data_IF_033188865450
#
_entry.id   IF_033188865450
#
_cell.length_a   1.000
_cell.length_b   1.000
_cell.length_c   1.000
_cell.angle_alpha   90.00
_cell.angle_beta   90.00
_cell.angle_gamma   90.00
#
_symmetry.space_group_name_H-M   'P 1'
#
loop_
_entity.id
_entity.type
_entity.pdbx_description
1 polymer ?
#
# COMPACT_ATOMS: atom_id res chain seq x y z
N UNK A 1 0.63 29.46 -7.80
CA UNK A 1 0.13 28.28 -7.23
C UNK A 1 -0.81 28.04 -7.73
N UNK A 2 -1.10 26.69 -7.00
CA UNK A 2 -2.13 25.90 -7.52
C UNK A 2 -3.33 26.39 -6.45
N UNK A 3 -5.11 27.02 -7.02
CA UNK A 3 -5.76 27.21 -5.37
C UNK A 3 -6.84 27.34 -6.42
N UNK A 4 -8.08 27.70 -6.19
CA UNK A 4 -9.05 28.82 -6.67
C UNK A 4 -9.09 30.00 -7.16
N UNK A 5 -9.14 30.26 -7.96
CA UNK A 5 -8.90 31.83 -8.66
C UNK A 5 -10.05 32.81 -8.38
N UNK A 6 -9.90 34.22 -7.57
CA UNK A 6 -11.22 34.36 -7.22
C UNK A 6 -12.15 35.19 -8.11
N UNK A 7 -11.81 35.06 -9.49
CA UNK A 7 -12.15 35.11 -10.52
C UNK A 7 -13.74 33.92 -10.80
N UNK A 8 -13.20 32.84 -10.28
CA UNK A 8 -14.36 31.79 -10.26
C UNK A 8 -15.91 31.66 -9.30
N UNK A 9 -15.32 32.31 -8.35
CA UNK A 9 -16.22 32.41 -7.36
C UNK A 9 -17.87 32.92 -7.37
N UNK A 10 -17.89 33.85 -8.41
CA UNK A 10 -19.42 33.90 -8.98
C UNK A 10 -20.11 32.62 -9.40
N UNK A 11 -19.12 31.96 -10.40
CA UNK A 11 -19.72 30.94 -11.00
C UNK A 11 -19.42 29.95 -10.21
N UNK A 12 -18.75 30.09 -8.86
CA UNK A 12 -18.99 28.16 -7.96
C UNK A 12 -20.21 28.46 -7.49
N UNK A 13 -20.35 30.08 -6.47
CA UNK A 13 -21.58 30.10 -5.68
C UNK A 13 -22.87 30.42 -6.62
N UNK A 14 -23.16 30.09 -8.35
CA UNK A 14 -24.36 30.07 -8.81
C UNK A 14 -24.91 32.01 -8.55
N UNK A 15 -23.83 32.90 -8.58
CA UNK A 15 -24.95 33.74 -8.16
C UNK A 15 -24.66 34.60 -9.53
N UNK A 16 -26.34 34.06 -10.12
CA UNK A 16 -26.78 34.22 -11.25
C UNK A 16 -27.78 35.55 -11.04
N UNK A 17 -27.72 36.35 -12.52
CA UNK A 17 -28.33 37.69 -12.53
C UNK A 17 -29.38 37.13 -13.47
N UNK A 18 -30.80 37.13 -13.09
CA UNK A 18 -32.25 36.58 -14.44
C UNK A 18 -31.87 38.08 -15.07
N UNK A 19 -31.71 37.83 -16.06
CA UNK A 19 -32.66 38.79 -17.12
C UNK A 19 -33.31 38.27 -18.15
N UNK A 20 -34.35 38.50 -18.19
CA UNK A 20 -35.66 37.91 -18.65
C UNK A 20 -35.46 36.27 -18.86
N UNK A 21 -35.81 35.74 -19.35
CA UNK A 21 -36.15 34.19 -19.43
C UNK A 21 -34.67 33.60 -19.15
N UNK A 22 -33.43 34.37 -19.16
CA UNK A 22 -31.83 33.83 -19.10
C UNK A 22 -31.42 34.27 -17.84
N UNK A 23 -30.39 33.46 -17.93
CA UNK A 23 -29.46 33.67 -16.66
C UNK A 23 -28.51 34.29 -16.79
N UNK A 24 -27.57 35.58 -16.23
CA UNK A 24 -26.21 35.67 -16.44
C UNK A 24 -25.45 35.81 -15.38
N UNK A 25 -24.29 35.32 -15.25
CA UNK A 25 -22.90 35.38 -14.60
C UNK A 25 -22.14 36.42 -14.54
N UNK A 26 -21.50 36.91 -13.86
CA UNK A 26 -20.36 37.53 -13.99
C UNK A 26 -18.85 37.01 -13.74
N UNK A 27 -18.18 37.26 -14.80
CA UNK A 27 -16.72 36.57 -14.67
C UNK A 27 -15.76 37.78 -14.31
N UNK A 28 -15.14 38.24 -13.69
CA UNK A 28 -14.48 39.24 -13.88
C UNK A 28 -15.00 40.68 -14.21
N UNK A 29 -14.73 41.40 -14.98
CA UNK A 29 -15.48 42.32 -15.42
C UNK A 29 -16.73 42.05 -16.55
N UNK A 30 -16.57 41.04 -17.32
CA UNK A 30 -17.54 41.22 -18.20
C UNK A 30 -18.63 40.04 -17.61
N UNK A 31 -19.99 40.85 -18.03
CA UNK A 31 -21.43 39.77 -17.27
C UNK A 31 -21.45 38.91 -19.25
N UNK A 32 -22.36 37.43 -18.84
CA UNK A 32 -21.66 36.29 -19.75
C UNK A 32 -23.00 35.58 -19.43
N UNK A 33 -24.23 35.47 -20.40
CA UNK A 33 -25.46 34.42 -20.42
C UNK A 33 -24.80 32.72 -20.09
N UNK A 34 -24.90 32.85 -18.85
CA UNK A 34 -24.73 31.39 -17.96
C UNK A 34 -25.93 29.93 -19.16
N UNK A 35 -25.41 29.35 -19.35
CA UNK A 35 -25.75 28.14 -20.10
C UNK A 35 -26.05 27.06 -18.75
N UNK A 36 -27.33 26.68 -18.88
CA UNK A 36 -27.63 25.64 -17.52
C UNK A 36 -27.32 24.18 -18.25
N UNK A 37 -27.11 24.04 -18.80
CA UNK A 37 -25.99 22.49 -19.02
C UNK A 37 -24.59 23.14 -19.33
N UNK A 38 -23.91 23.85 -18.28
CA UNK A 38 -22.21 24.36 -18.31
C UNK A 38 -22.23 23.30 -17.22
N UNK A 39 -20.81 22.63 -17.30
CA UNK A 39 -20.54 21.83 -16.05
C UNK A 39 -18.88 22.28 -16.03
N UNK A 40 -18.56 22.24 -15.30
CA UNK A 40 -17.07 22.51 -14.59
C UNK A 40 -16.36 21.59 -13.86
N UNK A 41 -15.05 21.11 -14.43
CA UNK A 41 -14.51 20.11 -13.41
C UNK A 41 -12.59 20.45 -13.16
N UNK A 42 -12.28 20.91 -12.19
CA UNK A 42 -10.84 21.17 -11.98
C UNK A 42 -10.00 20.28 -11.59
N UNK A 43 -8.54 19.73 -11.69
CA UNK A 43 -7.75 19.07 -11.76
C UNK A 43 -6.16 19.74 -11.49
N UNK A 44 -5.62 19.24 -10.39
CA UNK A 44 -4.34 19.16 -9.83
C UNK A 44 -3.52 18.68 -9.08
N UNK A 45 -2.29 18.67 -10.38
CA UNK A 45 -0.92 17.12 -9.16
C UNK A 45 -0.69 17.56 -8.21
N UNK A 46 -1.26 18.50 -7.10
CA UNK A 46 -0.68 18.66 -5.98
C UNK A 46 -1.63 17.77 -5.00
N UNK A 47 -1.29 16.91 -4.16
CA UNK A 47 -1.82 16.38 -3.54
C UNK A 47 -2.48 16.86 -2.29
N UNK A 48 -2.23 18.24 -2.18
CA UNK A 48 -2.60 18.68 -0.66
C UNK A 48 -2.56 20.56 -1.45
N UNK A 49 -3.40 20.84 -1.80
CA UNK A 49 -3.70 22.55 -2.66
C UNK A 49 -3.96 23.09 -1.23
N UNK A 50 -3.72 24.16 -1.10
CA UNK A 50 -4.35 25.26 -0.62
C UNK A 50 -5.61 25.79 -0.83
N UNK A 51 -6.48 25.01 -0.38
CA UNK A 51 -7.82 25.73 -0.44
C UNK A 51 -8.54 26.56 0.44
N UNK A 52 -8.81 28.19 0.53
CA UNK A 52 -9.09 28.44 1.45
C UNK A 52 -10.52 28.39 2.10
N UNK A 53 -11.15 28.50 3.09
CA UNK A 53 -12.56 27.72 3.92
C UNK A 53 -13.73 28.49 3.08
N UNK A 54 -13.88 29.40 2.44
CA UNK A 54 -14.68 30.06 1.67
C UNK A 54 -15.01 29.38 0.40
N UNK A 55 -13.74 29.26 -0.24
CA UNK A 55 -13.56 27.50 -1.50
C UNK A 55 -14.12 26.55 -1.31
N UNK A 56 -13.65 26.08 -0.12
CA UNK A 56 -14.01 24.73 0.56
C UNK A 56 -15.53 24.43 0.76
N UNK A 57 -16.62 25.48 1.10
CA UNK A 57 -17.78 25.54 1.23
C UNK A 57 -18.66 25.10 0.05
N UNK A 58 -17.40 25.81 -1.08
CA UNK A 58 -18.70 25.65 -2.71
C UNK A 58 -18.02 24.69 -4.01
N UNK A 59 -16.69 24.01 -3.24
CA UNK A 59 -15.98 23.11 -4.07
C UNK A 59 -16.42 21.72 -3.59
N UNK A 60 -16.46 20.63 -4.16
CA UNK A 60 -15.92 19.13 -3.59
C UNK A 60 -15.17 18.62 -3.62
N UNK A 61 -14.01 18.88 -2.50
CA UNK A 61 -12.57 17.79 -3.37
C UNK A 61 -12.94 16.19 -3.21
N UNK A 62 -12.23 15.80 -4.23
CA UNK A 62 -12.22 14.18 -4.52
C UNK A 62 -10.83 14.62 -4.25
N UNK A 63 -10.45 13.27 -3.67
CA UNK A 63 -8.87 12.47 -3.81
C UNK A 63 -8.48 11.56 -4.47
N UNK A 64 -7.80 11.72 -5.62
CA UNK A 64 -7.75 10.51 -6.27
C UNK A 64 -5.96 9.82 -6.23
N UNK A 65 -5.68 10.11 -4.71
CA UNK A 65 -4.69 9.09 -4.47
C UNK A 65 -4.45 7.76 -4.35
N UNK A 66 -3.93 6.59 -5.01
CA UNK A 66 -3.19 5.29 -4.98
C UNK A 66 -3.36 4.65 -3.97
N UNK A 67 -4.26 4.19 -3.76
CA UNK A 67 -4.79 3.22 -2.07
C UNK A 67 -3.57 1.79 -2.30
N UNK A 68 -3.67 1.41 -1.15
CA UNK A 68 -2.89 0.38 -1.08
C UNK A 68 -3.52 -1.01 -1.71
N UNK A 69 -4.91 -1.30 -1.60
CA UNK A 69 -5.83 -2.14 -2.41
C UNK A 69 -5.73 -1.99 -3.74
N UNK A 70 -5.75 -0.57 -4.06
CA UNK A 70 -5.69 -0.36 -5.90
C UNK A 70 -4.94 -0.43 -6.61
N UNK A 71 -3.64 -0.29 -5.82
CA UNK A 71 -1.97 -0.42 -6.21
C UNK A 71 -1.98 -1.88 -6.58
N UNK A 72 -2.44 -2.96 -5.73
CA UNK A 72 -2.30 -4.11 -5.26
C UNK A 72 -2.83 -4.63 -6.96
N UNK A 73 -4.41 -4.73 -7.11
CA UNK A 73 -5.05 -4.66 -7.54
C UNK A 73 -4.31 -4.17 -9.66
N UNK A 74 -3.99 -3.12 -9.49
CA UNK A 74 -2.93 -3.14 -10.79
C UNK A 74 -1.76 -3.89 -10.86
N UNK A 75 -0.65 -4.49 -10.05
CA UNK A 75 0.05 -4.84 -10.23
C UNK A 75 0.00 -6.56 -10.46
N UNK A 76 -1.40 -7.05 -9.68
CA UNK A 76 -2.11 -8.26 -9.90
C UNK A 76 -2.27 -8.54 -11.83
N UNK A 77 -2.90 -7.41 -11.93
CA UNK A 77 -3.66 -7.28 -13.52
C UNK A 77 -2.19 -7.42 -14.19
N UNK A 78 -0.84 -6.61 -13.85
CA UNK A 78 0.32 -6.61 -15.03
C UNK A 78 0.85 -7.89 -14.54
N UNK A 79 0.97 -8.64 -13.62
CA UNK A 79 1.50 -9.74 -13.36
C UNK A 79 0.87 -10.87 -14.31
N UNK A 80 -0.71 -10.95 -14.34
CA UNK A 80 -1.50 -11.89 -14.64
C UNK A 80 -1.51 -11.66 -16.23
N UNK A 81 -1.26 -10.67 -16.73
CA UNK A 81 -0.71 -10.27 -18.58
C UNK A 81 0.19 -10.58 -18.77
N UNK A 82 1.35 -10.65 -17.93
CA UNK A 82 2.63 -11.54 -18.35
C UNK A 82 2.84 -12.88 -18.25
N UNK A 83 2.20 -13.32 -17.22
CA UNK A 83 2.64 -14.73 -16.63
C UNK A 83 1.60 -15.66 -17.58
N UNK A 84 0.46 -15.23 -17.87
CA UNK A 84 -0.62 -16.00 -18.01
C UNK A 84 -1.69 -15.03 -19.20
N UNK A 85 -1.75 -14.54 -20.21
CA UNK A 85 -2.08 -13.91 -20.99
C UNK A 85 -3.28 -14.17 -21.43
N UNK A 86 -3.65 -15.72 -21.28
CA UNK A 86 -4.64 -16.40 -21.75
C UNK A 86 -5.57 -15.75 -20.48
N UNK A 87 -5.44 -16.18 -19.45
CA UNK A 87 -6.48 -15.91 -18.12
C UNK A 87 -7.20 -14.17 -18.51
N UNK A 88 -6.43 -13.23 -18.98
CA UNK A 88 -6.92 -12.30 -18.76
C UNK A 88 -7.49 -11.87 -20.01
N UNK A 89 -7.17 -12.25 -21.07
CA UNK A 89 -8.11 -12.27 -22.38
C UNK A 89 -9.52 -13.24 -22.04
N UNK A 90 -9.89 -13.86 -21.30
CA UNK A 90 -10.52 -14.98 -20.67
C UNK A 90 -11.22 -14.22 -20.00
N UNK A 91 -10.81 -13.35 -18.95
CA UNK A 91 -11.57 -12.67 -18.07
C UNK A 91 -12.29 -11.49 -18.65
N UNK A 92 -11.40 -10.94 -19.73
CA UNK A 92 -11.82 -9.52 -20.54
C UNK A 92 -13.09 -10.04 -21.23
N UNK A 93 -13.67 -10.86 -21.89
CA UNK A 93 -14.31 -11.48 -22.89
C UNK A 93 -15.26 -12.18 -22.29
N UNK A 94 -15.22 -12.62 -20.75
CA UNK A 94 -16.65 -13.03 -20.07
C UNK A 94 -16.64 -11.63 -19.39
N UNK A 95 -16.25 -10.62 -18.84
CA UNK A 95 -16.42 -9.37 -18.02
C UNK A 95 -17.52 -8.50 -19.41
N UNK A 96 -17.55 -8.28 -20.88
CA UNK A 96 -17.89 -7.84 -21.69
C UNK A 96 -18.86 -8.88 -21.52
N UNK A 97 -18.87 -9.90 -21.78
CA UNK A 97 -20.37 -10.94 -22.12
C UNK A 97 -21.29 -10.73 -21.12
N UNK A 98 -20.70 -10.63 -19.74
CA UNK A 98 -21.70 -10.26 -18.73
C UNK A 98 -22.19 -8.85 -18.58
N UNK A 99 -21.56 -7.78 -19.06
CA UNK A 99 -21.87 -6.63 -19.25
C UNK A 99 -23.09 -6.48 -20.58
N UNK A 100 -22.68 -7.28 -21.89
CA UNK A 100 -23.97 -7.50 -22.66
C UNK A 100 -25.23 -8.00 -22.09
N UNK A 101 -24.98 -9.15 -21.16
CA UNK A 101 -26.38 -9.65 -20.93
C UNK A 101 -27.04 -9.16 -20.23
N UNK A 102 -26.36 -8.25 -19.01
CA UNK A 102 -26.94 -6.77 -18.39
C UNK A 102 -27.85 -5.88 -18.88
N UNK A 103 -26.95 -5.59 -20.06
CA UNK A 103 -28.01 -4.68 -21.02
C UNK A 103 -29.11 -5.16 -21.43
N UNK A 104 -28.77 -6.76 -21.87
CA UNK A 104 -30.02 -6.76 -22.59
C UNK A 104 -31.04 -7.50 -21.72
N UNK A 105 -30.99 -7.49 -20.56
CA UNK A 105 -32.00 -8.26 -19.43
C UNK A 105 -32.87 -6.60 -18.91
N UNK A 106 -32.12 -5.38 -18.98
CA UNK A 106 -32.78 -4.39 -18.87
C UNK A 106 -33.58 -3.57 -20.05
N UNK A 107 -33.15 -3.71 -20.94
CA UNK A 107 -34.25 -3.93 -22.25
C UNK A 107 -35.27 -4.63 -22.52
N UNK A 108 -35.09 -6.12 -21.86
CA UNK A 108 -36.15 -6.32 -21.80
C UNK A 108 -37.19 -6.09 -20.57
N UNK A 109 -36.78 -5.98 -19.71
CA UNK A 109 -37.66 -4.88 -18.50
C UNK A 109 -38.06 -4.10 -19.03
N UNK A 110 -37.58 -3.07 -19.40
CA UNK A 110 -37.90 -1.93 -19.88
C UNK A 110 -39.15 -1.73 -21.43
N UNK A 111 -38.88 -3.38 -21.75
CA UNK A 111 -39.89 -2.98 -23.22
C UNK A 111 -41.09 -4.04 -22.16
N UNK A 112 -41.40 -4.70 -21.67
CA UNK A 112 -41.80 -5.93 -20.49
C UNK A 112 -42.51 -4.19 -19.89
N UNK A 113 -42.17 -3.50 -19.26
CA UNK A 113 -42.76 -2.37 -18.80
C UNK A 113 -43.58 -1.24 -19.24
N UNK A 114 -42.94 -1.13 -20.86
CA UNK A 114 -43.44 -0.50 -22.01
C UNK A 114 -45.03 -0.99 -22.54
N UNK A 115 -44.62 -2.15 -22.56
CA UNK A 115 -45.86 -3.04 -23.14
C UNK A 115 -46.88 -3.64 -22.35
N UNK A 116 -46.49 -3.42 -20.64
CA UNK A 116 -47.96 -3.38 -19.76
C UNK A 116 -48.54 -2.20 -19.47
N UNK A 117 -47.73 -1.23 -19.63
CA UNK A 117 -48.14 0.62 -19.71
C UNK A 117 -48.75 0.93 -21.26
N UNK A 118 -48.47 0.15 -22.38
CA UNK A 118 -49.33 0.47 -23.68
C UNK A 118 -50.42 -0.68 -24.10
N UNK A 119 -50.74 -1.74 -23.09
CA UNK A 119 -52.00 -2.14 -22.93
C UNK A 119 -53.00 -1.29 -22.57
N UNK A 120 -53.92 -1.54 -23.44
CA UNK A 120 -55.56 -1.14 -23.52
C UNK A 120 -56.39 -2.04 -23.62
N UNK A 121 -57.18 -2.04 -22.35
CA UNK A 121 -58.17 -3.28 -22.78
C UNK A 121 -58.38 -3.87 -21.65
N UNK A 122 -58.99 -5.16 -21.75
CA UNK A 122 -58.77 -6.39 -20.99
C UNK A 122 -57.75 -7.24 -21.16
N UNK A 123 -56.30 -6.67 -20.33
CA UNK A 123 -55.22 -7.58 -20.50
C UNK A 123 -55.42 -8.87 -20.43
N UNK A 124 -56.49 -9.82 -19.61
CA UNK A 124 -56.35 -11.17 -19.83
C UNK A 124 -56.78 -11.86 -20.67
N UNK A 125 -57.41 -10.68 -21.67
CA UNK A 125 -58.27 -11.41 -23.29
C UNK A 125 -57.40 -11.41 -24.34
N UNK A 126 -56.33 -10.38 -23.76
CA UNK A 126 -54.80 -10.26 -25.15
C UNK A 126 -54.03 -11.29 -24.85
N UNK A 127 -54.20 -12.39 -25.86
CA UNK A 127 -53.51 -13.58 -25.97
C UNK A 127 -51.98 -13.38 -26.67
N UNK A 128 -51.96 -12.25 -27.56
CA UNK A 128 -50.42 -11.98 -28.00
C UNK A 128 -50.02 -11.46 -27.28
N UNK A 129 -50.38 -10.63 -26.16
CA UNK A 129 -49.80 -9.87 -24.91
C UNK A 129 -49.32 -11.09 -24.06
N UNK A 130 -50.02 -11.65 -23.55
CA UNK A 130 -49.78 -12.80 -22.65
C UNK A 130 -48.68 -13.49 -22.83
N UNK A 131 -48.36 -13.99 -24.50
CA UNK A 131 -48.17 -15.08 -24.61
C UNK A 131 -46.34 -14.13 -24.98
N UNK A 132 -46.31 -12.89 -25.38
CA UNK A 132 -44.81 -12.12 -25.43
C UNK A 132 -44.45 -11.94 -23.73
N UNK A 133 -45.34 -11.50 -22.97
CA UNK A 133 -45.32 -11.73 -21.43
C UNK A 133 -44.27 -13.16 -21.21
N UNK A 134 -45.01 -14.22 -21.35
CA UNK A 134 -44.07 -15.30 -21.39
C UNK A 134 -42.96 -15.72 -21.62
N UNK A 135 -42.54 -14.96 -23.20
CA UNK A 135 -41.49 -15.43 -23.69
C UNK A 135 -40.72 -14.47 -23.40
N UNK A 136 -40.36 -12.99 -22.86
CA UNK A 136 -39.86 -11.85 -21.82
C UNK A 136 -39.47 -12.62 -20.92
N UNK A 137 -40.18 -13.12 -20.11
CA UNK A 137 -40.09 -13.75 -18.74
C UNK A 137 -39.10 -14.67 -19.24
N UNK A 138 -39.27 -16.07 -19.94
CA UNK A 138 -38.22 -17.15 -20.33
C UNK A 138 -37.67 -16.56 -20.24
N UNK A 139 -36.82 -15.67 -21.48
CA UNK A 139 -35.90 -15.10 -22.03
C UNK A 139 -34.90 -14.51 -20.77
N UNK A 140 -35.59 -13.88 -19.79
CA UNK A 140 -35.42 -12.94 -18.52
C UNK A 140 -34.77 -14.12 -17.68
N UNK A 141 -35.20 -15.33 -17.55
CA UNK A 141 -34.51 -16.33 -16.50
C UNK A 141 -33.67 -16.64 -17.60
N UNK A 142 -33.38 -17.06 -18.89
CA UNK A 142 -31.96 -17.46 -18.88
C UNK A 142 -31.04 -16.87 -19.02
N UNK A 143 -31.28 -15.55 -19.16
CA UNK A 143 -30.10 -14.56 -18.98
C UNK A 143 -29.44 -14.34 -17.49
N UNK A 144 -30.48 -14.78 -16.85
CA UNK A 144 -30.18 -14.78 -14.99
C UNK A 144 -29.51 -15.70 -14.84
N UNK A 145 -29.86 -16.87 -15.46
CA UNK A 145 -29.48 -18.30 -15.25
C UNK A 145 -27.86 -18.24 -15.93
N UNK A 146 -27.71 -17.74 -16.80
CA UNK A 146 -26.28 -17.23 -17.69
C UNK A 146 -25.73 -16.39 -17.02
N UNK A 147 -25.71 -15.35 -16.13
CA UNK A 147 -25.49 -14.52 -15.68
C UNK A 147 -24.61 -15.21 -14.42
N UNK A 148 -25.45 -16.16 -13.52
CA UNK A 148 -25.32 -16.92 -12.25
C UNK A 148 -23.58 -17.50 -12.79
N UNK A 149 -24.09 -18.14 -13.89
CA UNK A 149 -23.27 -18.94 -14.48
C UNK A 149 -21.55 -18.09 -14.97
N UNK A 150 -21.66 -17.29 -15.40
CA UNK A 150 -20.78 -16.25 -15.49
C UNK A 150 -20.30 -15.50 -14.19
N UNK A 151 -21.17 -15.21 -13.08
CA UNK A 151 -20.43 -15.65 -12.05
C UNK A 151 -19.43 -16.21 -11.70
N UNK A 152 -19.96 -17.67 -11.44
CA UNK A 152 -19.12 -18.98 -11.10
C UNK A 152 -18.20 -18.93 -11.55
N UNK A 153 -18.21 -19.12 -13.07
CA UNK A 153 -16.54 -18.97 -13.51
C UNK A 153 -15.65 -17.48 -13.32
N UNK A 154 -16.35 -16.58 -13.29
CA UNK A 154 -15.43 -14.97 -12.87
C UNK A 154 -14.56 -15.59 -11.18
N UNK A 155 -15.53 -16.28 -10.48
CA UNK A 155 -14.58 -16.73 -9.16
C UNK A 155 -13.69 -18.10 -9.36
N UNK A 156 -13.72 -18.72 -10.20
CA UNK A 156 -12.80 -20.04 -10.47
C UNK A 156 -11.80 -18.84 -11.28
N UNK A 157 -11.64 -17.93 -11.98
CA UNK A 157 -10.75 -17.24 -12.72
C UNK A 157 -10.15 -16.38 -11.83
N UNK A 158 -10.49 -15.80 -10.57
CA UNK A 158 -10.58 -14.82 -9.77
C UNK A 158 -9.51 -16.10 -9.01
N UNK A 159 -9.66 -17.42 -8.52
CA UNK A 159 -8.94 -18.25 -7.77
C UNK A 159 -7.52 -18.47 -8.30
N UNK A 160 -7.58 -18.80 -9.62
CA UNK A 160 -6.23 -18.82 -10.51
C UNK A 160 -5.52 -17.46 -10.10
N UNK A 161 -5.84 -16.52 -10.50
CA UNK A 161 -5.17 -15.53 -10.53
C UNK A 161 -4.70 -15.11 -9.11
N UNK A 162 -5.34 -15.40 -8.11
CA UNK A 162 -5.08 -15.21 -6.34
C UNK A 162 -3.45 -16.00 -6.41
N UNK A 163 -3.30 -17.20 -6.91
CA UNK A 163 -2.04 -17.63 -7.17
C UNK A 163 -0.70 -16.48 -6.81
N UNK A 164 -1.07 -15.50 -7.55
CA UNK A 164 -0.22 -14.19 -8.11
C UNK A 164 -0.19 -13.20 -7.09
N UNK A 165 -1.59 -13.10 -5.81
CA UNK A 165 -1.59 -12.10 -5.04
C UNK A 165 -0.55 -12.09 -4.03
N UNK A 166 0.35 -12.83 -3.39
CA UNK A 166 1.29 -12.44 -2.80
C UNK A 166 2.57 -11.82 -3.51
N UNK A 167 2.29 -11.83 -4.42
CA UNK A 167 3.90 -10.69 -5.55
C UNK A 167 3.34 -9.18 -5.44
N UNK A 168 1.90 -8.73 -5.69
CA UNK A 168 1.63 -7.65 -5.85
C UNK A 168 0.95 -7.19 -4.13
N UNK A 169 0.51 -8.11 -3.24
CA UNK A 169 1.13 -7.39 -1.97
C UNK A 169 2.24 -6.74 -1.53
N UNK A 170 3.34 -7.82 -1.71
CA UNK A 170 5.03 -7.65 -1.69
C UNK A 170 5.22 -6.29 -2.11
N UNK A 171 4.99 -5.95 -3.26
CA UNK A 171 4.79 -5.45 -4.37
C UNK A 171 4.50 -4.02 -3.97
N UNK A 172 3.03 -3.52 -3.21
CA UNK A 172 2.60 -2.88 -2.54
C UNK A 172 3.38 -2.24 -1.64
N UNK A 173 3.35 -3.23 -0.87
CA UNK A 173 3.91 -2.77 0.66
C UNK A 173 5.51 -1.98 -0.17
N UNK A 174 6.27 -2.34 -0.64
CA UNK A 174 7.36 -1.64 -1.51
C UNK A 174 7.45 -0.63 -1.66
N UNK A 175 6.02 0.15 -2.34
CA UNK A 175 5.99 1.26 -3.10
C UNK A 175 5.59 2.21 -2.23
N UNK A 176 4.89 1.84 -1.00
CA UNK A 176 4.22 2.50 0.17
C UNK A 176 5.64 2.91 1.24
N UNK A 177 5.92 1.89 1.23
CA UNK A 177 7.48 2.11 1.86
C UNK A 177 8.30 3.02 1.42
N UNK A 178 8.58 2.79 0.06
CA UNK A 178 9.40 3.88 -0.57
C UNK A 178 8.74 5.54 -0.33
N UNK A 179 7.44 5.81 -0.98
CA UNK A 179 6.65 6.73 -0.89
C UNK A 179 6.41 7.94 0.66
N UNK A 180 7.18 6.70 1.71
CA UNK A 180 6.84 7.53 3.38
C UNK A 180 8.35 8.42 3.37
N UNK A 181 9.50 8.23 2.77
CA UNK A 181 10.43 8.87 2.62
C UNK A 181 10.51 10.03 2.32
N UNK A 182 9.86 10.48 1.81
CA UNK A 182 9.45 12.46 1.36
C UNK A 182 9.23 12.90 2.80
N UNK A 183 8.60 12.07 3.64
CA UNK A 183 8.78 12.61 4.66
C UNK A 183 9.58 12.93 5.71
N UNK A 184 10.66 12.45 4.99
CA UNK A 184 12.28 12.66 6.34
C UNK A 184 12.88 13.89 5.10
N UNK A 185 13.06 14.10 4.24
CA UNK A 185 13.10 15.12 2.82
C UNK A 185 12.68 15.14 1.81
N UNK A 186 12.11 16.45 1.45
CA UNK A 186 11.11 16.78 0.35
C UNK A 186 11.37 16.17 -1.15
N UNK A 187 12.89 16.16 -0.88
CA UNK A 187 13.20 15.69 -2.54
C UNK A 187 13.54 13.92 -2.60
N UNK A 188 13.21 13.23 -1.49
CA UNK A 188 12.68 11.72 -1.96
C UNK A 188 11.82 11.61 -2.07
N UNK A 189 11.08 11.60 -3.53
CA UNK A 189 9.93 11.74 -4.02
C UNK A 189 9.88 10.32 -5.04
N UNK A 190 9.46 9.50 -4.96
CA UNK A 190 9.51 8.14 -6.04
C UNK A 190 8.09 8.17 -6.74
N UNK A 191 8.06 8.17 -8.39
CA UNK A 191 7.09 8.40 -8.80
C UNK A 191 6.32 6.80 -8.89
N UNK A 192 5.01 7.09 -9.34
CA UNK A 192 4.16 5.03 -9.28
C UNK A 192 4.62 4.99 -10.87
N UNK A 193 4.81 5.44 -12.14
CA UNK A 193 5.30 5.61 -12.45
C UNK A 193 6.75 5.08 -13.00
N UNK A 194 7.24 5.14 -11.88
CA UNK A 194 8.73 4.42 -12.34
C UNK A 194 8.56 3.60 -11.63
N UNK A 195 8.21 2.88 -10.63
CA UNK A 195 8.10 1.62 -9.57
C UNK A 195 7.16 1.01 -10.65
N UNK A 196 5.91 1.16 -11.70
CA UNK A 196 6.00 0.61 -12.71
C UNK A 196 6.64 -0.07 -13.33
N UNK A 197 7.44 0.01 -14.00
CA UNK A 197 8.53 0.39 -14.93
C UNK A 197 9.81 -1.04 -13.92
N UNK A 198 9.77 -0.96 -13.28
CA UNK A 198 10.89 -1.43 -12.38
C UNK A 198 10.12 -3.00 -12.42
N UNK A 199 8.76 -2.83 -11.86
CA UNK A 199 8.08 -4.02 -11.37
C UNK A 199 7.84 -4.67 -12.99
N UNK A 200 7.76 -4.21 -14.23
CA UNK A 200 7.32 -4.66 -15.69
C UNK A 200 8.56 -5.21 -15.91
N UNK A 201 9.74 -4.68 -15.67
CA UNK A 201 11.28 -5.29 -15.85
C UNK A 201 11.64 -6.69 -14.78
N UNK A 202 10.81 -6.47 -13.52
CA UNK A 202 11.65 -7.53 -12.53
C UNK A 202 10.87 -8.65 -13.18
N UNK A 203 9.22 -8.52 -13.97
CA UNK A 203 8.60 -9.54 -14.35
C UNK A 203 8.80 -10.40 -15.76
N UNK A 204 9.98 -9.28 -16.28
CA UNK A 204 10.83 -9.62 -18.14
C UNK A 204 12.01 -10.94 -17.29
N UNK A 205 12.00 -10.78 -16.33
CA UNK A 205 13.64 -11.78 -15.85
C UNK A 205 13.43 -13.02 -15.94
N UNK A 206 14.06 -13.63 -17.24
CA UNK A 206 13.40 -15.39 -17.19
C UNK A 206 14.14 -15.93 -16.10
N UNK A 207 13.35 -17.61 -15.15
CA UNK A 207 13.60 -17.79 -14.28
C UNK A 207 13.14 -19.24 -14.60
N UNK A 208 14.19 -20.08 -14.80
CA UNK A 208 14.25 -21.71 -15.02
C UNK A 208 13.13 -22.37 -14.45
N UNK A 209 11.92 -21.59 -13.50
CA UNK A 209 11.22 -22.76 -12.20
C UNK A 209 10.12 -23.03 -12.78
N UNK A 210 9.82 -24.63 -12.69
CA UNK A 210 8.77 -24.60 -13.02
C UNK A 210 7.46 -24.40 -12.47
N UNK A 211 7.69 -24.08 -11.12
CA UNK A 211 6.69 -23.81 -10.26
C UNK A 211 6.53 -22.76 -10.00
N UNK A 212 5.00 -22.31 -9.99
CA UNK A 212 4.37 -20.85 -9.54
C UNK A 212 4.89 -20.44 -8.46
N UNK A 213 4.82 -21.09 -7.06
CA UNK A 213 5.33 -20.44 -5.87
C UNK A 213 6.50 -20.19 -5.96
N UNK A 214 7.99 -20.50 -6.51
CA UNK A 214 9.01 -20.51 -6.53
C UNK A 214 9.16 -19.21 -7.81
N UNK A 215 8.67 -19.38 -8.93
CA UNK A 215 8.76 -18.42 -9.28
C UNK A 215 7.96 -16.65 -8.95
N UNK A 216 7.19 -17.08 -7.96
CA UNK A 216 6.94 -15.62 -7.54
C UNK A 216 7.89 -14.94 -6.25
N UNK A 217 8.52 -15.88 -5.51
CA UNK A 217 9.45 -16.21 -4.34
C UNK A 217 10.76 -15.30 -5.11
N UNK A 218 11.50 -16.30 -6.25
CA UNK A 218 12.03 -15.49 -7.11
C UNK A 218 12.21 -14.10 -8.10
N UNK A 219 10.69 -13.86 -8.44
CA UNK A 219 10.15 -12.51 -8.77
C UNK A 219 10.43 -11.11 -7.72
N UNK A 220 10.08 -11.99 -6.59
CA UNK A 220 9.82 -11.05 -5.65
C UNK A 220 11.30 -10.41 -4.94
N UNK A 221 12.20 -11.54 -4.47
CA UNK A 221 14.19 -11.25 -4.23
C UNK A 221 14.17 -10.65 -5.06
N UNK A 222 14.07 -10.64 -6.88
CA UNK A 222 14.50 -9.58 -8.25
C UNK A 222 13.97 -8.59 -7.52
N UNK A 223 12.84 -7.89 -7.70
CA UNK A 223 12.16 -6.73 -7.70
C UNK A 223 12.76 -6.20 -6.35
N UNK A 224 12.80 -6.82 -5.05
CA UNK A 224 13.66 -6.36 -4.02
C UNK A 224 14.62 -5.82 -4.35
N UNK A 225 15.64 -6.32 -4.96
CA UNK A 225 16.78 -5.96 -5.15
C UNK A 225 17.03 -4.84 -5.80
N UNK A 226 16.05 -4.70 -7.27
CA UNK A 226 16.09 -3.72 -7.98
C UNK A 226 15.37 -2.68 -7.41
N UNK A 227 14.46 -2.45 -6.27
CA UNK A 227 14.06 -1.52 -6.14
C UNK A 227 15.20 -0.77 -4.86
N UNK A 228 15.64 -1.66 -4.09
CA UNK A 228 16.47 -1.06 -3.15
C UNK A 228 17.80 -0.34 -3.72
N UNK A 229 18.37 -0.64 -4.78
CA UNK A 229 19.05 0.30 -5.45
C UNK A 229 19.21 1.00 -6.14
N UNK A 230 17.70 1.06 -6.98
CA UNK A 230 17.35 2.05 -7.54
C UNK A 230 16.75 3.06 -6.52
N UNK A 231 16.81 3.05 -5.51
CA UNK A 231 16.48 4.25 -4.18
C UNK A 231 17.43 4.59 -3.67
N UNK A 232 18.77 3.82 -3.19
CA UNK A 232 19.29 4.07 -2.55
C UNK A 232 20.64 4.87 -3.94
N UNK A 233 20.65 4.79 -4.95
CA UNK A 233 21.10 5.36 -5.99
C UNK A 233 20.87 7.34 -5.66
N UNK A 234 19.46 7.03 -5.15
CA UNK A 234 19.19 8.59 -5.19
C UNK A 234 19.05 9.26 -3.75
N UNK A 235 19.32 8.16 -2.93
CA UNK A 235 19.89 8.70 -1.38
C UNK A 235 21.01 9.53 -1.19
N UNK A 236 21.49 10.27 0.05
CA UNK A 236 22.39 10.69 0.39
C UNK A 236 22.42 9.43 1.68
N UNK A 237 24.51 9.13 1.38
CA UNK A 237 25.08 8.06 2.06
C UNK A 237 24.55 7.89 3.21
N UNK A 238 24.02 9.34 3.87
CA UNK A 238 24.16 9.36 5.61
C UNK A 238 22.15 8.64 5.82
N UNK A 239 21.54 9.00 4.79
CA UNK A 239 19.82 8.58 4.57
C UNK A 239 19.90 6.72 4.08
N UNK A 240 21.49 6.20 3.72
CA UNK A 240 20.75 4.73 3.05
C UNK A 240 20.87 4.00 4.32
N UNK A 241 21.54 3.66 5.70
CA UNK A 241 21.38 3.15 6.84
C UNK A 241 19.57 3.30 7.31
N UNK A 242 19.35 4.34 7.44
CA UNK A 242 18.17 4.77 7.69
C UNK A 242 17.15 3.70 7.05
N UNK A 243 17.25 4.25 5.32
CA UNK A 243 15.91 3.63 4.63
C UNK A 243 16.57 1.93 4.42
N UNK A 244 17.39 1.45 4.65
CA UNK A 244 17.52 0.15 4.84
C UNK A 244 16.47 -0.13 5.79
N UNK A 245 16.66 0.04 7.25
CA UNK A 245 16.40 -0.22 7.94
C UNK A 245 14.69 -0.24 8.06
N UNK A 246 14.49 1.20 7.07
CA UNK A 246 12.64 1.48 7.06
C UNK A 246 11.81 0.67 6.38
N UNK A 247 13.33 0.08 5.39
CA UNK A 247 12.12 -1.14 4.18
C UNK A 247 12.33 -1.98 5.03
N UNK A 248 13.44 -3.03 5.19
CA UNK A 248 13.49 -4.13 6.43
C UNK A 248 12.20 -3.81 7.23
N UNK A 249 11.77 -2.75 8.23
CA UNK A 249 10.72 -2.83 8.83
C UNK A 249 9.23 -2.80 8.19
N UNK A 250 9.12 -2.63 6.62
CA UNK A 250 7.92 -2.33 6.30
C UNK A 250 7.72 -3.65 5.35
N UNK A 251 8.70 -4.75 5.41
CA UNK A 251 8.63 -5.70 4.47
C UNK A 251 8.19 -7.15 5.22
N UNK A 252 9.60 -6.88 6.70
CA UNK A 252 9.25 -8.11 7.53
C UNK A 252 8.67 -7.88 8.90
N UNK A 253 7.70 -7.18 9.20
CA UNK A 253 6.83 -6.73 10.33
C UNK A 253 7.06 -7.66 11.26
N UNK A 254 7.02 -9.09 11.24
CA UNK A 254 7.43 -9.97 11.41
C UNK A 254 8.19 -10.42 12.66
N UNK A 255 9.26 -9.88 12.22
CA UNK A 255 11.03 -9.52 12.69
C UNK A 255 10.95 -8.62 14.07
N UNK A 256 9.80 -7.69 14.10
CA UNK A 256 9.56 -7.01 15.41
C UNK A 256 8.38 -7.20 15.87
N UNK A 257 8.78 -7.65 17.36
CA UNK A 257 7.60 -7.91 18.47
C UNK A 257 7.37 -6.68 18.97
N UNK A 258 6.09 -6.67 19.63
CA UNK A 258 5.13 -5.83 19.96
C UNK A 258 6.51 -4.26 20.74
N UNK A 259 5.98 -3.51 21.16
CA UNK A 259 7.04 -2.19 21.21
C UNK A 259 8.54 -2.13 21.62
N UNK A 260 9.15 -3.34 20.57
CA UNK A 260 10.62 -3.38 20.37
C UNK A 260 11.05 -2.31 19.68
N UNK A 261 10.33 -1.54 18.76
CA UNK A 261 10.43 -0.81 17.82
C UNK A 261 10.63 0.36 18.10
N UNK A 262 9.77 0.85 19.18
CA UNK A 262 9.50 1.81 20.13
C UNK A 262 10.18 2.21 20.98
N UNK A 263 11.04 1.07 21.36
CA UNK A 263 12.22 1.07 22.50
C UNK A 263 13.32 1.81 20.97
N UNK A 264 13.60 0.83 20.14
CA UNK A 264 14.55 1.21 19.75
C UNK A 264 14.65 2.74 19.06
N UNK A 265 13.35 3.29 18.64
CA UNK A 265 13.52 4.37 18.32
C UNK A 265 13.56 6.06 19.40
N UNK A 266 13.42 4.72 20.83
CA UNK A 266 13.39 5.42 21.94
C UNK A 266 11.66 7.00 22.11
N UNK A 267 11.19 5.99 21.57
CA UNK A 267 9.34 6.40 22.27
C UNK A 267 8.88 6.22 23.43
N UNK A 268 9.61 5.15 23.65
CA UNK A 268 9.07 4.94 24.86
C UNK A 268 10.33 5.88 26.19
N UNK A 269 9.44 6.66 26.74
CA UNK A 269 10.01 7.37 27.66
C UNK A 269 9.89 6.82 29.02
N UNK A 270 10.95 6.70 29.43
CA UNK A 270 11.00 6.00 31.16
C UNK A 270 10.59 6.71 31.79
N UNK A 271 9.78 6.39 32.90
CA UNK A 271 9.57 7.04 34.27
C UNK A 271 10.99 7.27 34.87
N UNK A 272 11.31 8.55 35.44
CA UNK A 272 12.37 8.85 36.15
C UNK A 272 13.33 7.62 37.41
N UNK A 273 13.94 6.73 36.52
CA UNK A 273 13.96 5.24 37.34
C UNK A 273 14.64 5.51 38.73
N UNK A 274 14.18 4.65 39.23
CA UNK A 274 14.43 4.71 40.81
C UNK A 274 16.02 3.53 40.45
N UNK A 275 16.97 3.75 41.46
CA UNK A 275 18.37 3.44 41.39
C UNK A 275 17.81 1.88 41.78
N UNK A 276 18.24 1.07 40.35
CA UNK A 276 18.38 -0.47 40.32
C UNK A 276 19.86 -0.77 40.51
N UNK A 277 19.97 -2.15 40.72
CA UNK A 277 20.90 -2.97 40.90
C UNK A 277 21.30 -3.58 39.74
N UNK A 278 22.10 -2.64 38.56
CA UNK A 278 22.72 -3.18 37.60
C UNK A 278 24.24 -3.99 37.71
N UNK A 279 24.64 -5.11 36.97
CA UNK A 279 25.58 -5.56 37.07
C UNK A 279 26.82 -4.82 37.15
N UNK A 280 28.20 -4.87 37.86
CA UNK A 280 29.08 -4.14 38.58
C UNK A 280 29.87 -3.79 36.57
N UNK A 281 29.72 -4.72 35.58
CA UNK A 281 30.73 -4.67 34.16
C UNK A 281 29.99 -3.57 33.19
N UNK A 282 28.32 -3.29 33.45
CA UNK A 282 27.90 -2.34 33.13
C UNK A 282 28.05 -1.01 33.36
N UNK A 283 28.43 -0.22 32.36
CA UNK A 283 29.11 1.28 32.23
C UNK A 283 27.50 1.74 33.28
N UNK A 284 27.96 2.62 34.42
CA UNK A 284 26.96 3.56 35.09
C UNK A 284 26.05 4.44 33.92
N UNK A 285 26.47 4.98 32.84
CA UNK A 285 26.02 5.73 31.68
C UNK A 285 25.00 4.95 30.99
N UNK A 286 24.81 3.59 30.41
CA UNK A 286 24.25 2.28 30.39
C UNK A 286 23.17 1.99 31.17
N UNK A 287 22.70 2.53 32.25
CA UNK A 287 22.19 1.75 33.01
C UNK A 287 20.48 2.20 33.08
N UNK A 288 20.43 3.16 32.60
CA UNK A 288 19.30 4.22 32.13
C UNK A 288 18.35 3.62 30.88
N UNK A 289 19.36 3.26 30.01
CA UNK A 289 19.17 2.51 28.75
C UNK A 289 18.28 0.91 28.95
N UNK A 290 19.19 0.23 29.92
CA UNK A 290 18.95 -1.04 30.16
C UNK A 290 18.02 -1.79 31.33
N UNK A 291 17.68 -0.15 31.79
CA UNK A 291 16.53 -0.30 32.92
C UNK A 291 14.99 -0.32 31.79
N UNK A 292 15.17 0.71 30.70
CA UNK A 292 14.06 0.85 29.97
C UNK A 292 13.81 -0.87 29.12
N UNK A 293 15.31 -1.37 28.86
CA UNK A 293 14.64 -2.59 28.49
C UNK A 293 14.41 -3.37 29.52
N UNK A 294 14.47 -3.44 30.52
CA UNK A 294 14.40 -4.37 32.26
C UNK A 294 13.18 -4.07 31.83
N UNK A 295 12.64 -2.89 31.83
CA UNK A 295 11.08 -2.56 32.44
C UNK A 295 10.03 -2.87 31.42
N UNK A 296 10.29 -2.46 29.94
CA UNK A 296 9.55 -2.99 28.85
C UNK A 296 9.80 -4.06 28.26
N UNK A 297 10.91 -5.03 28.35
CA UNK A 297 11.16 -6.65 28.17
C UNK A 297 11.56 -7.40 29.43
N UNK A 298 10.76 -7.68 30.29
CA UNK A 298 11.43 -8.27 31.61
C UNK A 298 11.72 -9.72 30.90
N UNK A 299 11.10 -10.25 30.39
CA UNK A 299 11.28 -11.85 30.23
C UNK A 299 12.58 -11.91 29.23
N UNK A 300 13.16 -10.79 28.19
CA UNK A 300 14.35 -10.69 27.37
C UNK A 300 15.14 -10.09 28.65
N UNK A 301 14.98 -9.50 29.41
CA UNK A 301 16.16 -8.93 30.46
C UNK A 301 16.36 -10.17 31.50
N UNK A 302 15.68 -11.14 31.69
CA UNK A 302 15.95 -12.55 32.53
C UNK A 302 16.81 -13.49 31.24
N UNK A 303 16.19 -13.42 30.05
CA UNK A 303 16.99 -14.49 28.84
C UNK A 303 18.39 -14.45 28.87
N UNK A 304 18.89 -13.00 28.65
CA UNK A 304 20.06 -12.56 29.01
C UNK A 304 21.49 -12.76 30.17
N UNK A 305 20.55 -12.97 31.12
CA UNK A 305 21.53 -13.74 32.14
C UNK A 305 22.50 -12.72 32.44
N UNK A 306 22.59 -11.47 32.38
CA UNK A 306 23.23 -10.35 32.76
C UNK A 306 24.56 -10.10 33.81
N UNK A 307 23.82 -10.96 35.26
CA UNK A 307 24.25 -10.92 35.92
C UNK A 307 25.91 -11.88 36.22
N UNK A 308 25.93 -12.73 35.11
CA UNK A 308 27.18 -13.25 34.70
C UNK A 308 27.84 -12.86 33.85
N UNK A 309 28.70 -11.88 34.85
CA UNK A 309 29.45 -11.59 34.08
C UNK A 309 30.81 -12.27 33.55
N UNK A 310 31.36 -13.73 33.64
CA UNK A 310 32.02 -14.30 32.95
C UNK A 310 31.43 -14.69 31.56
N UNK A 311 30.12 -15.06 31.23
CA UNK A 311 29.40 -15.29 29.65
C UNK A 311 29.45 -13.86 29.01
N UNK A 312 29.32 -12.84 29.56
CA UNK A 312 29.76 -11.32 28.59
C UNK A 312 31.18 -10.75 28.59
N UNK A 313 32.57 -11.73 29.04
CA UNK A 313 33.52 -10.95 29.18
C UNK A 313 34.67 -10.50 27.41
N UNK A 314 34.08 -11.86 26.62
CA UNK A 314 33.87 -11.41 25.24
C UNK A 314 33.38 -9.92 24.57
N UNK A 315 32.55 -10.72 24.94
CA UNK A 315 31.22 -9.24 24.34
C UNK A 315 32.05 -7.66 24.92
N UNK A 316 32.37 -7.64 26.22
CA UNK A 316 32.69 -6.83 26.50
C UNK A 316 34.06 -6.03 26.32
N UNK A 317 35.06 -6.86 25.64
CA UNK A 317 36.65 -6.76 26.03
C UNK A 317 36.72 -6.64 23.96
N UNK A 318 35.50 -7.30 23.83
CA UNK A 318 35.83 -7.34 22.38
C UNK A 318 35.44 -6.22 21.43
N UNK A 319 36.44 -5.05 20.31
CA UNK A 319 35.83 -4.18 19.54
C UNK A 319 34.91 -4.61 18.80
N UNK A 320 34.90 -5.69 18.17
CA UNK A 320 33.73 -6.36 17.65
C UNK A 320 32.48 -7.29 18.09
N UNK A 321 31.86 -6.17 19.28
CA UNK A 321 31.20 -6.90 20.15
C UNK A 321 30.39 -7.49 19.49
N UNK A 322 29.14 -6.81 18.71
CA UNK A 322 28.48 -7.39 18.14
C UNK A 322 28.20 -8.74 17.60
N UNK A 323 29.49 -9.82 17.68
CA UNK A 323 29.36 -10.15 16.72
C UNK A 323 29.77 -11.63 17.75
N UNK A 324 30.22 -11.34 19.15
CA UNK A 324 30.75 -11.91 20.14
C UNK A 324 30.01 -12.26 20.91
N UNK A 325 28.60 -12.31 21.28
CA UNK A 325 26.99 -12.08 21.46
C UNK A 325 26.75 -13.68 21.81
N UNK A 326 27.38 -13.85 23.39
CA UNK A 326 27.92 -15.57 23.42
C UNK A 326 26.43 -16.29 22.90
N UNK A 327 26.89 -17.80 22.24
CA UNK A 327 26.08 -18.15 21.76
C UNK A 327 24.61 -18.98 22.47
N UNK A 328 24.82 -19.34 23.74
CA UNK A 328 23.51 -19.64 24.59
C UNK A 328 22.73 -18.55 24.48
N UNK A 329 22.71 -17.49 24.24
CA UNK A 329 22.44 -16.52 24.82
C UNK A 329 21.88 -15.89 23.11
N UNK A 330 22.43 -16.14 22.18
CA UNK A 330 22.09 -15.84 20.62
C UNK A 330 20.61 -16.73 19.87
N UNK A 331 20.84 -18.08 20.65
CA UNK A 331 19.79 -18.93 20.19
C UNK A 331 18.25 -18.64 20.57
N UNK A 332 18.30 -17.84 21.70
CA UNK A 332 17.21 -17.61 22.88
C UNK A 332 16.68 -16.56 22.32
N UNK A 333 17.13 -15.33 21.71
CA UNK A 333 16.81 -14.08 21.57
C UNK A 333 16.42 -13.62 19.60
N UNK A 334 15.90 -13.10 19.02
CA UNK A 334 15.56 -12.60 17.93
C UNK A 334 16.94 -11.90 17.11
N UNK A 335 16.85 -11.80 16.35
CA UNK A 335 17.87 -10.71 15.52
C UNK A 335 17.68 -9.18 16.14
N UNK A 336 16.52 -8.75 15.58
CA UNK A 336 16.18 -7.37 16.33
C UNK A 336 16.25 -7.83 18.01
N UNK A 337 16.13 -8.07 18.98
CA UNK A 337 16.31 -7.89 19.95
C UNK A 337 18.05 -8.09 20.19
N UNK A 338 19.03 -8.72 19.57
CA UNK A 338 20.59 -8.37 19.57
C UNK A 338 21.07 -7.20 19.31
N UNK A 339 20.15 -6.57 18.03
CA UNK A 339 20.26 -5.07 18.31
C UNK A 339 19.78 -4.40 19.50
N UNK A 340 18.99 -4.08 19.70
CA UNK A 340 18.30 -3.74 21.32
C UNK A 340 19.37 -3.73 22.55
N UNK A 341 20.13 -5.07 22.75
CA UNK A 341 21.04 -5.43 23.72
C UNK A 341 22.29 -4.22 23.28
N UNK A 342 22.67 -4.44 21.99
CA UNK A 342 24.00 -3.54 21.42
C UNK A 342 23.27 -2.20 21.77
N UNK A 343 22.34 -1.65 21.46
CA UNK A 343 21.58 -0.69 21.47
C UNK A 343 21.81 0.26 23.31
N UNK A 344 21.61 -0.97 23.85
CA UNK A 344 21.15 -0.72 25.17
C UNK A 344 22.61 -0.75 26.04
N UNK A 345 23.61 -1.66 25.50
CA UNK A 345 24.95 -1.44 26.20
C UNK A 345 26.26 -1.08 25.44
N UNK A 346 26.13 -1.36 24.04
CA UNK A 346 27.54 -0.61 23.29
C UNK A 346 27.26 0.01 22.31
N UNK A 347 26.79 1.05 22.21
CA UNK A 347 25.79 2.16 21.35
C UNK A 347 27.42 2.57 20.06
N UNK A 348 28.43 2.56 20.86
CA UNK A 348 29.54 2.85 19.86
C UNK A 348 29.26 1.44 18.36
N UNK A 349 28.99 0.78 18.86
CA UNK A 349 29.22 -0.80 17.38
C UNK A 349 27.30 -0.88 17.54
N UNK A 350 26.49 0.32 17.30
CA UNK A 350 25.63 -0.02 17.09
C UNK A 350 25.14 0.24 15.45
N UNK A 351 25.71 1.16 14.15
CA UNK A 351 26.16 1.20 13.35
C UNK A 351 26.28 -0.14 12.66
N UNK A 352 27.67 -0.98 13.04
CA UNK A 352 27.89 -2.02 12.55
C UNK A 352 26.63 -3.10 12.63
N UNK A 353 26.15 -3.22 14.04
CA UNK A 353 25.25 -3.97 14.77
C UNK A 353 24.06 -4.02 13.55
N UNK A 354 23.26 -3.08 13.48
CA UNK A 354 22.22 -2.50 12.11
C UNK A 354 22.50 -2.82 10.67
N UNK A 355 23.86 -2.74 10.22
CA UNK A 355 24.17 -3.30 8.93
C UNK A 355 24.33 -5.24 9.03
N UNK A 356 24.50 -5.55 10.14
CA UNK A 356 25.06 -6.88 9.41
C UNK A 356 23.04 -7.53 9.98
N UNK A 357 22.39 -6.53 10.89
CA UNK A 357 20.85 -7.04 10.69
C UNK A 357 20.20 -6.73 9.55
N UNK A 358 20.20 -5.90 8.87
CA UNK A 358 20.10 -6.09 7.93
C UNK A 358 20.30 -6.55 6.67
N UNK A 359 22.00 -6.56 6.40
CA UNK A 359 22.59 -7.63 5.16
C UNK A 359 21.76 -9.06 5.49
N UNK A 360 21.58 -9.76 6.37
CA UNK A 360 21.08 -10.40 7.03
C UNK A 360 19.34 -10.59 6.99
N UNK A 361 18.61 -9.91 7.41
CA UNK A 361 17.00 -9.45 6.79
C UNK A 361 16.83 -9.46 5.33
N UNK A 362 17.90 -8.77 4.27
CA UNK A 362 17.65 -8.59 2.90
C UNK A 362 18.58 -9.70 2.06
N UNK A 363 19.17 -10.61 2.87
CA UNK A 363 19.83 -11.80 1.72
C UNK A 363 20.98 -11.30 1.55
N UNK A 364 21.61 -9.92 1.59
CA UNK A 364 22.80 -8.80 0.71
C UNK A 364 24.00 -9.81 1.61
N UNK A 365 25.14 -10.28 0.65
CA UNK A 365 26.62 -9.73 1.34
C UNK A 365 26.96 -8.59 1.64
N UNK A 366 27.73 -8.24 2.79
CA UNK A 366 28.11 -7.21 2.95
C UNK A 366 28.82 -6.21 2.40
N UNK A 367 28.67 -5.71 1.47
CA UNK A 367 29.00 -5.13 0.93
C UNK A 367 28.31 -3.46 0.63
N UNK A 368 27.80 -3.66 2.00
CA UNK A 368 27.26 -2.19 2.67
C UNK A 368 28.36 -1.12 3.43
N UNK A 369 29.62 -2.38 3.33
CA UNK A 369 31.13 -1.77 3.81
C UNK A 369 31.74 -0.81 3.27
N UNK A 370 31.24 -0.61 1.81
CA UNK A 370 32.28 0.59 0.67
C UNK A 370 31.31 1.95 1.40
N UNK A 371 30.11 1.94 2.09
CA UNK A 371 29.20 3.02 2.77
C UNK A 371 30.57 3.56 3.53
#
# INVERSE_FOLDING_TARGET
MDGVEPVLYPLLRKDLIAQGPRYMVQIGEKIIDYNEDFRLFLATRNPSPYIPPDAVSVVTEVNFTTTRAGLRGQLLALTIQQEKPELETEKTKLLQQEEDKKIQLAQLEESLLETLATAQGNILENRELIDSLNQTKGSSALIQESLLESHRLQESLNQERDAYLPLAESASKMYFVITDLSKINNMYRFSLAAFLRLFQRALQTKTEEENTEARIAALEANLKNMVYEYVCRSLFKADQLMFALHFVKGMYPELFHENEWDVFTGSVVGEMLKEEDFPSWIDSERRGALAILKITFPALYQSLCLNDSHLWLSFQQSSQCEQEIPSSITKKITPFQQLLLVQAIRPDRLQSAMIAFVSKALGKNPNLAEM
#
